data_IF_949142034233
#
_entry.id   IF_949142034233
#
_cell.length_a   1.000
_cell.length_b   1.000
_cell.length_c   1.000
_cell.angle_alpha   90.00
_cell.angle_beta   90.00
_cell.angle_gamma   90.00
#
_symmetry.space_group_name_H-M   'P 1'
#
loop_
_entity.id
_entity.type
_entity.pdbx_description
1 polymer ?
#
# COMPACT_ATOMS: atom_id res chain seq x y z
N UNK A 1 1.95 2.96 -19.92
CA UNK A 1 3.84 2.11 -20.46
C UNK A 1 4.20 1.59 -19.15
N UNK A 2 4.53 0.45 -18.76
CA UNK A 2 5.26 -0.42 -17.67
C UNK A 2 5.93 0.66 -17.01
N UNK A 3 6.97 1.47 -17.33
CA UNK A 3 8.14 2.29 -16.70
C UNK A 3 7.60 3.39 -16.64
N UNK A 4 6.50 3.59 -16.55
CA UNK A 4 5.56 5.05 -16.62
C UNK A 4 4.75 4.54 -15.65
N UNK A 5 4.41 3.56 -15.46
CA UNK A 5 3.60 3.10 -13.70
C UNK A 5 4.82 3.19 -13.00
N UNK A 6 5.63 2.14 -13.02
CA UNK A 6 6.16 2.01 -11.80
C UNK A 6 6.94 2.88 -11.14
N UNK A 7 7.94 4.19 -12.56
CA UNK A 7 7.76 5.35 -11.75
C UNK A 7 6.85 6.03 -10.32
N UNK A 8 5.82 6.37 -11.06
CA UNK A 8 4.87 6.69 -10.57
C UNK A 8 4.88 6.63 -9.71
N UNK A 9 4.51 5.26 -8.95
CA UNK A 9 4.56 4.27 -7.78
C UNK A 9 5.66 4.27 -7.21
N UNK A 10 6.91 4.60 -7.81
CA UNK A 10 7.95 5.02 -6.77
C UNK A 10 7.85 6.23 -6.06
N UNK A 11 7.33 7.38 -6.93
CA UNK A 11 7.20 8.71 -6.68
C UNK A 11 5.78 8.54 -5.39
N UNK A 12 4.86 7.69 -5.83
CA UNK A 12 3.85 7.77 -4.21
C UNK A 12 4.73 7.17 -3.07
N UNK A 13 5.46 6.10 -3.27
CA UNK A 13 6.16 5.91 -2.27
C UNK A 13 6.66 7.01 -1.60
N UNK A 14 8.07 7.34 -2.26
CA UNK A 14 8.95 8.33 -1.86
C UNK A 14 8.03 9.76 -0.52
N UNK A 15 6.97 9.80 -1.54
CA UNK A 15 6.10 11.14 -1.11
C UNK A 15 5.60 10.17 0.57
N UNK A 16 5.03 8.93 0.68
CA UNK A 16 4.30 8.46 1.38
C UNK A 16 5.24 8.12 2.82
N UNK A 17 6.46 7.45 2.32
CA UNK A 17 7.42 7.13 3.26
C UNK A 17 8.13 8.75 4.05
N UNK A 18 8.27 9.64 3.34
CA UNK A 18 8.61 10.98 3.85
C UNK A 18 8.15 11.72 4.48
N UNK A 19 6.76 11.02 4.39
CA UNK A 19 5.34 12.13 5.39
C UNK A 19 5.12 13.31 4.63
N UNK A 20 4.88 13.34 3.18
CA UNK A 20 4.27 14.13 2.29
C UNK A 20 2.95 13.81 1.55
N UNK A 21 2.23 13.72 3.00
CA UNK A 21 0.93 12.89 2.86
C UNK A 21 0.26 13.94 2.09
N UNK A 22 -0.23 15.20 1.99
CA UNK A 22 -0.41 15.91 0.58
C UNK A 22 -0.60 15.72 -0.67
N UNK A 23 0.98 15.47 -0.96
CA UNK A 23 1.39 14.91 -2.14
C UNK A 23 0.98 13.34 -2.49
N UNK A 24 1.25 12.05 -1.37
CA UNK A 24 0.64 10.86 -1.50
C UNK A 24 -0.93 10.64 -1.53
N UNK A 25 -1.80 11.65 -0.98
CA UNK A 25 -3.27 11.30 -0.86
C UNK A 25 -3.56 12.12 -2.58
N UNK A 26 -2.97 13.23 -2.90
CA UNK A 26 -2.81 13.50 -4.41
C UNK A 26 -3.17 12.50 -5.73
N UNK A 27 -1.90 11.10 -5.32
CA UNK A 27 -2.08 10.11 -6.60
C UNK A 27 -3.13 9.37 -6.33
N UNK A 28 -4.16 9.47 -5.39
CA UNK A 28 -5.51 8.65 -5.41
C UNK A 28 -6.48 9.06 -6.14
N UNK A 29 -7.03 8.65 -7.00
CA UNK A 29 -8.51 9.00 -7.76
C UNK A 29 -9.59 9.27 -6.07
N UNK A 30 -10.87 10.62 -6.67
CA UNK A 30 -11.50 11.02 -5.42
C UNK A 30 -11.95 9.91 -5.25
N UNK A 31 -12.39 8.76 -5.83
CA UNK A 31 -13.46 7.37 -5.37
C UNK A 31 -12.43 6.05 -5.51
N UNK A 32 -11.12 6.19 -5.01
CA UNK A 32 -10.62 5.02 -4.80
C UNK A 32 -10.89 4.09 -3.71
N UNK A 33 -11.02 2.74 -4.06
CA UNK A 33 -10.92 1.65 -3.16
C UNK A 33 -9.54 1.18 -2.27
N UNK A 34 -9.54 1.30 -0.95
CA UNK A 34 -8.71 0.87 -0.37
C UNK A 34 -8.81 -0.05 0.40
N UNK A 35 -8.79 -1.47 0.02
CA UNK A 35 -8.37 -2.80 0.06
C UNK A 35 -7.86 -3.06 1.84
N UNK A 36 -8.01 -3.13 2.85
CA UNK A 36 -7.04 -3.53 3.99
C UNK A 36 -7.83 -4.33 4.56
N UNK A 37 -8.56 -5.12 3.74
CA UNK A 37 -9.36 -6.31 4.86
C UNK A 37 -7.96 -7.64 5.19
N UNK A 38 -7.18 -7.36 4.44
CA UNK A 38 -5.98 -8.61 4.77
C UNK A 38 -5.15 -8.15 6.34
N UNK A 39 -5.34 -6.72 7.00
CA UNK A 39 -4.84 -6.16 7.78
C UNK A 39 -5.97 -7.15 9.57
N UNK A 40 -5.47 -6.86 10.42
CA UNK A 40 -6.05 -7.16 11.69
C UNK A 40 -7.30 -6.14 11.63
N UNK A 41 -8.51 -6.48 11.72
CA UNK A 41 -9.78 -5.74 11.76
C UNK A 41 -10.02 -4.24 10.79
N UNK A 42 -8.83 -5.13 9.67
CA UNK A 42 -9.00 -4.59 8.55
C UNK A 42 -10.51 -4.29 7.64
N UNK A 43 -11.03 -3.18 7.06
CA UNK A 43 -11.77 -3.11 5.97
C UNK A 43 -11.40 -2.55 4.71
N UNK A 44 -12.45 -2.10 3.86
CA UNK A 44 -12.18 -1.80 2.50
C UNK A 44 -12.85 -0.18 2.84
N UNK A 45 -11.61 0.98 2.93
CA UNK A 45 -12.04 2.39 2.73
C UNK A 45 -12.14 3.04 1.70
N UNK A 46 -13.08 4.03 1.21
CA UNK A 46 -13.30 4.64 0.16
C UNK A 46 -13.00 6.03 0.00
N UNK A 47 -12.42 6.75 -1.05
CA UNK A 47 -12.31 7.69 -1.72
C UNK A 47 -11.00 8.37 -0.64
N UNK A 48 -10.71 9.85 -0.45
CA UNK A 48 -9.79 10.51 -0.01
C UNK A 48 -9.90 10.24 1.62
N UNK A 49 -10.65 10.61 2.14
CA UNK A 49 -11.37 10.23 3.75
C UNK A 49 -11.10 9.35 3.90
N UNK A 50 -11.09 8.11 2.97
CA UNK A 50 -10.99 6.57 3.48
C UNK A 50 -10.07 6.60 3.48
N UNK A 51 -8.83 6.84 2.67
CA UNK A 51 -7.72 6.43 2.98
C UNK A 51 -6.68 7.14 4.11
N UNK A 52 -7.36 8.36 4.46
CA UNK A 52 -6.92 9.15 5.50
C UNK A 52 -7.23 8.23 6.60
N UNK A 53 -8.46 7.92 6.61
CA UNK A 53 -8.63 7.36 8.15
C UNK A 53 -7.82 5.94 8.06
N UNK A 54 -7.89 4.88 6.89
CA UNK A 54 -7.29 4.12 6.65
C UNK A 54 -5.53 4.23 7.46
N UNK A 55 -4.67 5.09 7.04
CA UNK A 55 -3.70 5.54 7.12
C UNK A 55 -3.55 6.01 8.81
N UNK A 56 -4.62 6.66 9.49
CA UNK A 56 -4.42 6.99 10.87
C UNK A 56 -4.62 5.87 11.65
N UNK A 57 -5.47 4.90 11.46
CA UNK A 57 -5.64 3.75 11.69
C UNK A 57 -4.48 2.60 12.18
N UNK A 58 -3.84 2.54 10.74
CA UNK A 58 -2.65 1.68 10.90
C UNK A 58 -1.28 2.08 11.63
N UNK A 59 -1.00 3.46 11.33
CA UNK A 59 0.44 4.62 11.92
C UNK A 59 0.09 4.61 13.46
N UNK A 60 -1.44 4.49 13.74
CA UNK A 60 -1.63 4.89 14.81
C UNK A 60 -1.69 3.40 15.72
N UNK A 61 -1.25 2.13 15.27
CA UNK A 61 -1.24 1.23 15.86
C UNK A 61 -0.21 0.78 15.99
N UNK A 62 0.99 1.51 15.82
CA UNK A 62 2.02 1.17 15.55
C UNK A 62 3.23 1.49 16.59
N UNK A 63 4.22 1.29 17.11
CA UNK A 63 5.48 2.63 17.25
C UNK A 63 6.54 1.63 16.60
N UNK A 64 8.00 2.93 16.57
CA UNK A 64 8.49 2.66 15.23
C UNK A 64 8.75 1.35 14.17
N UNK A 65 7.53 1.90 13.75
CA UNK A 65 7.33 1.44 12.08
C UNK A 65 8.16 1.69 11.31
N UNK A 66 8.46 0.65 10.73
CA UNK A 66 9.41 0.83 9.42
C UNK A 66 8.96 0.07 8.20
N UNK A 67 9.20 0.74 7.08
CA UNK A 67 9.02 0.04 5.81
C UNK A 67 9.91 -0.04 4.61
N UNK A 68 10.45 -1.12 4.46
CA UNK A 68 11.93 -0.66 3.73
C UNK A 68 11.01 -1.78 2.22
N UNK A 69 11.50 -0.81 1.00
CA UNK A 69 10.75 -1.38 -0.36
C UNK A 69 11.66 -2.15 -0.94
N UNK A 70 11.26 -3.43 -1.30
CA UNK A 70 12.43 -4.22 -1.59
C UNK A 70 11.84 -4.35 -3.76
N UNK A 71 11.16 -4.61 -3.64
CA UNK A 71 10.58 -4.92 -5.33
C UNK A 71 9.22 -3.57 -5.60
N UNK A 72 9.66 -3.22 -6.83
CA UNK A 72 8.39 -2.64 -7.85
C UNK A 72 8.34 -3.37 -9.00
N UNK A 73 7.27 -4.03 -9.40
CA UNK A 73 6.97 -4.91 -10.49
C UNK A 73 5.81 -4.78 -11.37
N UNK A 74 5.82 -4.55 -12.33
CA UNK A 74 4.66 -3.77 -13.19
C UNK A 74 4.27 -5.25 -13.73
N UNK A 75 3.03 -5.25 -13.90
CA UNK A 75 1.98 -6.05 -14.25
C UNK A 75 1.08 -5.37 -14.96
N UNK A 76 1.33 -4.99 -15.51
CA UNK A 76 0.11 -3.67 -16.52
C UNK A 76 -0.22 -2.63 -15.99
N UNK A 77 -1.57 -2.90 -16.05
CA UNK A 77 -2.69 -1.52 -15.46
C UNK A 77 -2.13 -1.64 -13.76
N UNK A 78 -1.57 -2.62 -13.31
CA UNK A 78 -1.13 -2.74 -11.82
C UNK A 78 0.25 -3.04 -11.59
N UNK A 79 0.63 -2.71 -10.25
CA UNK A 79 2.11 -2.92 -9.89
C UNK A 79 1.99 -3.31 -8.29
N UNK A 80 2.80 -4.01 -8.42
CA UNK A 80 2.77 -5.19 -7.10
C UNK A 80 3.97 -4.40 -6.39
N UNK A 81 4.10 -3.84 -4.78
CA UNK A 81 5.39 -3.74 -4.39
C UNK A 81 5.10 -4.79 -3.46
N UNK A 82 6.41 -4.99 -3.22
CA UNK A 82 7.14 -5.90 -1.87
C UNK A 82 7.38 -5.03 -1.03
N UNK A 83 7.41 -4.68 0.13
CA UNK A 83 8.02 -4.18 0.69
C UNK A 83 8.18 -5.42 2.35
N UNK A 84 9.13 -4.97 3.11
CA UNK A 84 9.61 -5.48 4.63
C UNK A 84 8.88 -4.59 5.32
N UNK A 85 8.15 -4.52 6.48
CA UNK A 85 7.11 -4.04 7.30
C UNK A 85 8.06 -4.61 9.23
N UNK A 86 8.59 -3.29 9.72
CA UNK A 86 8.67 -3.77 10.83
C UNK A 86 8.48 -2.81 12.12
N UNK A 87 7.63 -3.22 13.50
CA UNK A 87 7.68 -2.85 14.11
C UNK A 87 7.02 -2.83 15.37
N UNK A 88 6.44 -2.21 16.21
CA UNK A 88 6.09 -3.01 17.65
C UNK A 88 4.22 -2.52 18.11
N UNK A 89 3.33 -3.29 18.32
CA UNK A 89 2.31 -2.87 18.59
C UNK A 89 2.08 -1.96 19.52
N UNK A 90 0.97 -0.75 19.88
CA UNK A 90 1.21 0.04 20.82
C UNK A 90 -0.13 -0.87 21.76
N UNK A 91 0.18 -0.73 23.20
CA UNK A 91 -0.29 -1.70 24.31
C UNK A 91 0.14 -3.16 24.35
N UNK A 92 0.31 -3.64 23.20
CA UNK A 92 0.66 -5.18 23.58
C UNK A 92 2.12 -5.56 23.36
N UNK A 93 3.03 -4.71 23.19
CA UNK A 93 4.15 -4.54 22.63
C UNK A 93 4.46 -5.94 21.89
N UNK A 94 3.62 -6.24 21.19
CA UNK A 94 4.15 -7.40 20.21
C UNK A 94 4.81 -7.00 19.07
N UNK A 95 6.12 -7.44 18.64
CA UNK A 95 7.25 -7.14 17.86
C UNK A 95 6.73 -7.70 16.22
N UNK A 96 6.78 -7.27 15.28
CA UNK A 96 6.15 -7.95 13.67
C UNK A 96 7.59 -7.62 12.95
N UNK A 97 7.87 -8.47 12.33
CA UNK A 97 9.03 -7.85 11.15
C UNK A 97 8.64 -8.79 9.82
N UNK A 98 7.63 -8.33 8.57
CA UNK A 98 7.06 -9.41 7.96
C UNK A 98 7.24 -8.64 6.15
N UNK A 99 6.97 -9.70 5.53
CA UNK A 99 6.97 -9.19 4.07
C UNK A 99 5.44 -8.64 3.98
N UNK A 100 5.24 -7.35 3.54
CA UNK A 100 4.25 -6.76 3.38
C UNK A 100 3.80 -6.62 1.53
N UNK A 101 2.82 -6.90 0.56
CA UNK A 101 2.37 -7.17 -0.62
C UNK A 101 1.20 -5.81 -0.91
N UNK A 102 1.50 -5.05 -1.97
CA UNK A 102 0.91 -4.04 -1.93
C UNK A 102 0.25 -4.32 -3.82
N UNK A 103 -0.82 -4.46 -3.98
CA UNK A 103 -1.14 -4.06 -5.19
C UNK A 103 -1.96 -2.60 -5.76
N UNK A 104 -1.22 -1.77 -6.23
CA UNK A 104 -1.63 -0.69 -7.09
C UNK A 104 -2.50 -0.54 -8.33
N UNK A 105 -3.98 -0.53 -8.33
CA UNK A 105 -4.34 -0.33 -9.96
C UNK A 105 -4.25 1.21 -10.20
N UNK A 106 -3.39 1.15 -11.40
CA UNK A 106 -3.71 2.35 -11.82
C UNK A 106 -4.82 2.59 -12.96
N UNK A 107 -5.16 3.93 -13.27
CA UNK A 107 -5.90 4.40 -14.59
C UNK A 107 -5.85 5.69 -14.54
N UNK A 108 -5.51 6.20 -15.57
CA UNK A 108 -5.40 7.77 -16.30
C UNK A 108 -4.38 8.61 -15.11
N UNK A 109 -3.08 7.93 -14.62
CA UNK A 109 -2.77 8.29 -14.20
C UNK A 109 -2.62 8.45 -12.85
N UNK A 110 -3.64 8.09 -12.10
CA UNK A 110 -4.07 7.52 -10.92
C UNK A 110 -4.04 6.37 -10.34
N UNK A 111 -4.23 6.22 -8.44
CA UNK A 111 -4.85 5.21 -8.28
C UNK A 111 -5.77 4.94 -7.98
N UNK A 112 -6.49 3.79 -8.59
CA UNK A 112 -7.98 3.61 -8.39
C UNK A 112 -8.20 2.41 -7.45
N UNK A 113 -7.45 1.59 -7.07
CA UNK A 113 -7.14 0.84 -6.05
C UNK A 113 -6.17 0.29 -5.16
N UNK A 114 -6.02 0.14 -4.25
CA UNK A 114 -4.99 -0.53 -3.22
C UNK A 114 -5.10 -2.09 -2.47
N UNK A 115 -4.71 -2.40 -2.97
CA UNK A 115 -4.70 -3.59 -2.13
C UNK A 115 -3.69 -4.09 -1.31
N UNK A 116 -3.90 -4.71 0.02
CA UNK A 116 -2.49 -5.22 1.11
C UNK A 116 -2.90 -6.57 1.29
N UNK A 117 -1.92 -7.00 1.09
CA UNK A 117 -1.55 -8.49 1.52
C UNK A 117 -0.65 -8.99 2.25
N UNK A 118 -0.78 -9.74 3.44
CA UNK A 118 0.40 -10.83 4.02
C UNK A 118 1.10 -11.83 3.51
N UNK A 119 0.66 -12.24 2.38
CA UNK A 119 1.13 -13.68 1.87
C UNK A 119 0.93 -13.14 0.12
N UNK A 120 2.55 -14.11 -0.49
CA UNK A 120 2.87 -14.00 -1.79
C UNK A 120 1.54 -14.11 -2.93
N UNK A 121 1.15 -15.47 -2.75
CA UNK A 121 0.41 -16.11 -3.68
C UNK A 121 -0.90 -15.21 -3.83
N UNK A 122 -1.81 -14.80 -3.31
CA UNK A 122 -2.80 -13.96 -3.44
C UNK A 122 -2.54 -12.54 -3.79
N UNK A 123 -0.84 -12.05 -3.33
CA UNK A 123 -1.01 -11.01 -3.75
C UNK A 123 -0.53 -10.71 -5.62
N UNK A 124 0.43 -12.17 -5.80
CA UNK A 124 0.25 -12.25 -7.14
C UNK A 124 -0.62 -12.35 -7.97
N UNK A 125 -1.54 -13.10 -7.34
CA UNK A 125 -2.93 -13.45 -8.39
C UNK A 125 -3.85 -11.92 -8.58
N UNK A 126 -4.09 -10.98 -7.45
CA UNK A 126 -4.38 -9.91 -7.48
C UNK A 126 -3.80 -8.92 -8.57
N UNK A 127 -2.41 -8.92 -8.69
CA UNK A 127 -1.61 -8.32 -9.51
C UNK A 127 -1.62 -9.29 -11.15
N UNK A 128 -2.36 -10.48 -10.92
CA UNK A 128 -2.60 -10.75 -12.41
C UNK A 128 -0.95 -11.51 -12.97
N UNK A 129 -0.02 -11.75 -11.88
CA UNK A 129 1.36 -12.21 -12.55
C UNK A 129 0.93 -14.03 -11.66
N UNK A 130 1.44 -14.93 -11.84
CA UNK A 130 1.68 -15.67 -11.63
C UNK A 130 3.19 -16.20 -11.66
N UNK A 131 3.00 -16.87 -10.14
CA UNK A 131 4.80 -17.22 -9.28
C UNK A 131 5.69 -18.27 -10.49
#
# INVERSE_FOLDING_TARGET
MSQENVAFVRRHLEAYLSGDNETALSHYDPEVEFDARARPEGQIYRGHEGVVEAMRVWRGAWEDWRVEVEEIIDAGGRVLVISRESGRGKGSGVEIDQHAFVVFTLRDGRIVRWQGFVHRAPALQAAGLSE
#
